data_IF_513939302469
#
_entry.id   IF_513939302469
#
_cell.length_a   1.000
_cell.length_b   1.000
_cell.length_c   1.000
_cell.angle_alpha   90.00
_cell.angle_beta   90.00
_cell.angle_gamma   90.00
#
_symmetry.space_group_name_H-M   'P 1'
#
loop_
_entity.id
_entity.type
_entity.pdbx_description
1 polymer ?
#
# COMPACT_ATOMS: atom_id res chain seq x y z
N UNK A 1 76.33 -14.10 20.12
CA UNK A 1 76.31 -14.43 19.04
C UNK A 1 75.11 -13.69 18.15
N UNK A 2 75.82 -13.29 17.19
CA UNK A 2 74.77 -12.03 16.71
C UNK A 2 74.02 -12.25 15.71
N UNK A 3 72.68 -11.20 15.29
CA UNK A 3 71.95 -11.34 14.58
C UNK A 3 71.47 -11.15 13.34
N UNK A 4 71.46 -11.85 12.35
CA UNK A 4 71.43 -12.08 10.81
C UNK A 4 70.03 -11.41 10.24
N UNK A 5 69.88 -10.38 9.91
CA UNK A 5 68.71 -9.49 8.93
C UNK A 5 69.26 -9.59 7.79
N UNK A 6 67.71 -10.36 6.90
CA UNK A 6 67.78 -10.49 5.59
C UNK A 6 67.25 -9.78 5.18
N UNK A 7 67.34 -8.93 4.77
CA UNK A 7 66.76 -7.57 3.95
C UNK A 7 66.71 -8.15 2.45
N UNK A 8 65.50 -8.88 2.14
CA UNK A 8 64.56 -9.18 0.83
C UNK A 8 64.39 -7.54 -0.10
N UNK A 9 64.59 -7.08 -0.83
CA UNK A 9 65.08 -6.30 -1.94
C UNK A 9 63.01 -6.35 -2.54
N UNK A 10 62.15 -5.50 -2.50
CA UNK A 10 61.26 -5.47 -3.39
C UNK A 10 61.56 -4.71 -4.79
N UNK A 11 60.89 -5.69 -5.50
CA UNK A 11 61.56 -5.16 -7.27
C UNK A 11 59.94 -4.12 -7.50
N UNK A 12 59.82 -2.82 -7.80
CA UNK A 12 59.58 -2.08 -8.43
C UNK A 12 59.16 -2.38 -9.94
N UNK A 13 58.21 -3.21 -10.26
CA UNK A 13 57.09 -3.53 -11.53
C UNK A 13 56.49 -1.86 -11.78
N UNK A 14 57.03 -0.81 -12.21
CA UNK A 14 56.42 -0.25 -12.93
C UNK A 14 55.84 -0.13 -14.55
N UNK A 15 54.85 0.43 -14.37
CA UNK A 15 54.48 0.65 -15.80
C UNK A 15 53.65 -0.45 -17.14
N UNK A 16 53.09 -1.07 -17.07
CA UNK A 16 51.95 -0.81 -18.41
C UNK A 16 50.84 -1.33 -18.34
N UNK A 17 49.78 -1.03 -17.60
CA UNK A 17 47.96 -1.60 -17.75
C UNK A 17 47.16 -0.70 -17.54
N UNK A 18 47.47 0.53 -18.46
CA UNK A 18 46.24 1.85 -18.23
C UNK A 18 46.15 1.23 -20.19
N UNK A 19 45.36 0.77 -20.22
CA UNK A 19 44.51 0.69 -21.81
C UNK A 19 43.30 -0.32 -21.92
N UNK A 20 42.88 -0.84 -21.14
CA UNK A 20 41.14 -1.10 -21.40
C UNK A 20 40.39 -1.13 -19.75
N UNK A 21 40.37 0.35 -19.90
CA UNK A 21 39.25 0.46 -18.96
C UNK A 21 38.36 1.86 -19.12
N UNK A 22 38.04 1.84 -20.18
CA UNK A 22 36.91 3.23 -20.65
C UNK A 22 35.65 2.51 -22.26
N UNK A 23 35.31 1.51 -21.78
CA UNK A 23 34.23 0.94 -22.56
C UNK A 23 33.21 0.05 -21.72
N UNK A 24 33.31 0.25 -20.11
CA UNK A 24 32.15 0.21 -18.98
C UNK A 24 31.29 1.25 -19.63
N UNK A 25 30.62 1.91 -20.29
CA UNK A 25 29.47 3.25 -20.01
C UNK A 25 28.75 2.15 -20.16
N UNK A 26 28.65 2.46 -18.84
CA UNK A 26 27.15 2.11 -17.92
C UNK A 26 25.69 2.52 -18.67
N UNK A 27 25.13 1.62 -19.59
CA UNK A 27 23.64 1.60 -20.42
C UNK A 27 23.21 2.27 -19.03
N UNK A 28 23.18 2.67 -18.27
CA UNK A 28 22.01 3.52 -17.70
C UNK A 28 20.33 3.14 -18.49
N UNK A 29 20.10 2.47 -18.07
CA UNK A 29 19.11 2.63 -18.41
C UNK A 29 18.02 3.64 -17.36
N UNK A 30 17.73 4.51 -19.01
CA UNK A 30 16.75 5.65 -18.11
C UNK A 30 15.81 4.97 -17.59
N UNK A 31 15.46 5.27 -16.56
CA UNK A 31 14.05 5.59 -15.74
C UNK A 31 13.59 6.64 -16.31
N UNK A 32 12.05 6.51 -17.02
CA UNK A 32 11.90 7.08 -18.23
C UNK A 32 10.75 7.70 -16.86
N UNK A 33 10.63 8.65 -16.75
CA UNK A 33 9.70 9.58 -15.36
C UNK A 33 8.31 10.66 -16.18
N UNK A 34 7.33 9.86 -16.16
CA UNK A 34 6.10 10.80 -16.76
C UNK A 34 5.33 11.45 -16.24
N UNK A 35 5.42 12.24 -16.12
CA UNK A 35 4.00 13.29 -15.31
C UNK A 35 3.21 14.34 -16.48
N UNK A 36 1.87 13.46 -16.45
CA UNK A 36 1.00 14.55 -17.18
C UNK A 36 -0.64 14.35 -16.67
N UNK A 37 -0.78 16.00 -16.89
CA UNK A 37 -1.49 16.88 -15.78
C UNK A 37 -2.92 16.99 -17.10
N UNK A 38 -4.19 16.66 -16.85
CA UNK A 38 -5.05 16.91 -18.36
C UNK A 38 -6.15 16.21 -17.56
N UNK A 39 -7.49 16.75 -17.82
CA UNK A 39 -9.02 16.46 -17.86
C UNK A 39 -8.64 16.33 -16.38
N UNK A 40 -8.91 17.04 -15.22
CA UNK A 40 -8.85 16.46 -14.23
C UNK A 40 -8.42 15.06 -13.48
N UNK A 41 -7.10 15.08 -14.32
CA UNK A 41 -6.20 13.38 -13.83
C UNK A 41 -5.15 13.95 -13.88
N UNK A 42 -4.07 13.64 -12.82
CA UNK A 42 -3.07 13.44 -12.80
C UNK A 42 -2.33 11.80 -12.93
N UNK A 43 -1.70 11.64 -13.90
CA UNK A 43 -0.91 10.21 -14.28
C UNK A 43 0.63 10.28 -13.53
N UNK A 44 1.30 9.64 -13.17
CA UNK A 44 2.61 9.71 -13.07
C UNK A 44 3.30 8.15 -13.65
N UNK A 45 3.96 7.94 -14.37
CA UNK A 45 4.42 6.70 -14.98
C UNK A 45 6.11 6.86 -15.11
N UNK A 46 6.67 5.69 -14.42
CA UNK A 46 8.26 5.04 -14.37
C UNK A 46 8.18 4.00 -14.79
N UNK A 47 9.20 3.70 -15.79
CA UNK A 47 9.80 2.41 -16.42
C UNK A 47 10.73 1.92 -15.53
N UNK A 48 10.55 0.85 -14.68
CA UNK A 48 11.91 0.38 -14.17
C UNK A 48 12.09 -0.97 -14.85
N UNK A 49 12.01 -1.39 -15.80
CA UNK A 49 12.45 -2.41 -17.15
C UNK A 49 11.88 -2.23 -18.33
N UNK A 50 12.69 -2.70 -19.06
CA UNK A 50 12.48 -2.74 -20.71
C UNK A 50 11.03 -2.54 -20.78
N UNK A 51 10.29 -3.87 -20.48
CA UNK A 51 8.80 -4.28 -20.58
C UNK A 51 7.99 -3.76 -19.63
N UNK A 52 8.11 -3.34 -18.78
CA UNK A 52 7.40 -3.17 -17.66
C UNK A 52 7.69 -0.92 -17.28
N UNK A 53 5.92 -0.79 -17.19
CA UNK A 53 5.51 0.66 -17.61
C UNK A 53 4.97 0.34 -15.64
N UNK A 54 5.21 1.02 -14.67
CA UNK A 54 4.30 1.39 -13.52
C UNK A 54 3.76 2.63 -14.07
N UNK A 55 2.16 2.80 -14.01
CA UNK A 55 2.09 4.07 -13.59
C UNK A 55 0.56 3.73 -12.86
N UNK A 56 1.00 5.39 -11.87
CA UNK A 56 -0.29 5.84 -10.68
C UNK A 56 -1.10 7.07 -11.04
N UNK A 57 -2.02 6.74 -11.03
CA UNK A 57 -3.06 7.67 -11.55
C UNK A 57 -4.11 8.71 -10.54
N UNK A 58 -4.41 9.92 -9.80
CA UNK A 58 -5.41 10.24 -9.24
C UNK A 58 -6.18 11.46 -10.18
N UNK A 59 -7.61 11.18 -9.64
CA UNK A 59 -7.91 12.24 -10.09
C UNK A 59 -8.10 13.59 -9.02
N UNK A 60 -8.19 14.63 -9.57
CA UNK A 60 -8.36 15.91 -8.79
C UNK A 60 -10.25 16.05 -8.53
N UNK A 61 -10.75 15.66 -9.08
CA UNK A 61 -12.21 15.79 -9.27
C UNK A 61 -12.94 14.05 -9.15
N UNK A 62 -13.75 13.80 -8.19
CA UNK A 62 -14.43 12.55 -8.87
C UNK A 62 -15.63 12.98 -9.13
N UNK A 63 -16.19 12.53 -10.49
CA UNK A 63 -17.02 12.75 -11.17
C UNK A 63 -18.26 12.50 -10.36
N UNK A 64 -19.37 13.30 -10.44
CA UNK A 64 -20.46 12.86 -9.86
C UNK A 64 -21.08 11.76 -10.15
N UNK A 65 -21.28 11.11 -9.65
CA UNK A 65 -21.91 9.81 -10.16
C UNK A 65 -23.80 10.11 -10.25
N UNK A 66 -23.94 9.88 -11.67
CA UNK A 66 -25.08 10.15 -12.23
C UNK A 66 -26.25 9.14 -11.70
N UNK A 67 -26.11 7.72 -11.08
CA UNK A 67 -27.05 7.51 -10.80
C UNK A 67 -26.29 5.66 -9.88
N UNK A 68 -26.94 5.65 -8.69
CA UNK A 68 -26.40 5.01 -7.45
C UNK A 68 -27.80 4.07 -7.87
N UNK A 69 -27.15 2.62 -8.41
CA UNK A 69 -28.15 1.31 -8.36
C UNK A 69 -27.77 0.25 -7.54
N UNK A 70 -28.68 -0.30 -6.74
CA UNK A 70 -28.24 -1.52 -6.58
C UNK A 70 -29.74 -3.01 -6.19
N UNK A 71 -28.98 -3.77 -6.91
CA UNK A 71 -29.94 -5.10 -6.43
C UNK A 71 -29.15 -6.13 -5.60
N UNK A 72 -30.21 -6.47 -5.07
CA UNK A 72 -30.39 -7.86 -4.14
C UNK A 72 -31.68 -8.98 -4.48
N UNK A 73 -31.18 -9.97 -4.66
CA UNK A 73 -31.62 -11.41 -5.21
C UNK A 73 -32.78 -10.97 -5.93
N UNK A 74 -32.72 -10.08 -7.28
CA UNK A 74 -33.35 -9.97 -8.03
C UNK A 74 -34.22 -8.19 -8.11
N UNK A 75 -33.83 -8.15 -6.90
CA UNK A 75 -34.70 -6.81 -6.54
C UNK A 75 -33.75 -5.35 -6.50
N UNK A 76 -34.35 -4.42 -7.18
CA UNK A 76 -33.73 -3.26 -7.24
C UNK A 76 -34.17 -2.53 -5.60
N UNK A 77 -32.64 -2.04 -4.55
CA UNK A 77 -32.62 -1.27 -3.83
C UNK A 77 -32.97 0.09 -3.70
N UNK A 78 -33.52 0.99 -2.95
CA UNK A 78 -34.20 2.37 -3.41
C UNK A 78 -32.71 2.65 -3.80
N UNK A 79 -32.66 4.17 -4.20
CA UNK A 79 -31.44 4.83 -4.35
C UNK A 79 -31.43 5.31 -2.95
N UNK A 80 -29.92 5.79 -2.84
CA UNK A 80 -29.51 5.77 -1.47
C UNK A 80 -28.94 7.72 -1.43
N UNK A 81 -29.62 7.65 -0.31
CA UNK A 81 -29.22 9.95 -0.14
C UNK A 81 -27.96 9.27 -0.19
N UNK A 82 -27.33 10.24 -0.82
CA UNK A 82 -25.68 10.58 -1.15
C UNK A 82 -25.47 12.46 -0.64
N UNK A 83 -25.11 12.21 0.81
CA UNK A 83 -24.37 13.56 1.40
C UNK A 83 -23.17 13.63 1.31
N UNK A 84 -22.02 14.65 0.98
CA UNK A 84 -20.81 15.07 0.27
C UNK A 84 -20.25 14.69 1.76
N UNK A 85 -18.80 13.63 1.75
CA UNK A 85 -18.23 13.71 3.20
C UNK A 85 -17.66 15.08 3.89
N UNK A 86 -17.98 14.85 4.75
CA UNK A 86 -17.53 16.64 5.44
C UNK A 86 -18.61 17.49 5.33
N UNK A 87 -19.62 17.03 5.26
CA UNK A 87 -20.82 18.37 5.13
C UNK A 87 -21.17 18.26 6.55
N UNK A 88 -21.03 17.31 7.32
CA UNK A 88 -21.65 17.14 8.80
C UNK A 88 -20.69 17.14 9.63
N UNK A 89 -20.81 17.54 10.96
CA UNK A 89 -19.99 17.08 12.00
C UNK A 89 -20.23 15.74 12.23
N UNK A 90 -19.84 14.64 12.59
CA UNK A 90 -20.13 13.18 12.58
C UNK A 90 -18.98 12.74 13.05
N UNK A 91 -19.08 11.40 14.06
CA UNK A 91 -18.26 10.18 13.85
C UNK A 91 -18.08 9.11 12.92
N UNK A 92 -16.99 9.34 11.75
CA UNK A 92 -16.84 8.47 11.12
C UNK A 92 -16.18 6.95 11.49
N UNK A 93 -16.32 6.03 11.36
CA UNK A 93 -15.98 4.82 11.42
C UNK A 93 -15.40 4.07 10.51
N UNK A 94 -13.86 4.00 10.09
CA UNK A 94 -12.94 3.44 9.59
C UNK A 94 -12.23 2.17 9.38
N UNK A 95 -12.81 0.59 9.23
CA UNK A 95 -12.47 -0.51 8.97
C UNK A 95 -11.39 -0.63 7.69
N UNK A 96 -10.33 -1.10 8.24
CA UNK A 96 -9.04 -1.76 6.97
C UNK A 96 -9.13 -3.01 7.25
N UNK A 97 -9.25 -3.56 5.86
CA UNK A 97 -9.38 -5.44 5.90
C UNK A 97 -8.30 -5.69 4.67
N UNK A 98 -7.43 -6.47 5.06
CA UNK A 98 -5.95 -6.39 4.57
C UNK A 98 -6.10 -7.72 4.40
N UNK A 99 -6.06 -8.23 3.12
CA UNK A 99 -5.64 -9.68 2.14
C UNK A 99 -4.17 -10.10 3.05
N UNK A 100 -3.93 -11.32 4.13
CA UNK A 100 -3.15 -11.85 4.22
C UNK A 100 -2.51 -13.34 3.40
N UNK A 101 -3.19 -13.63 2.03
CA UNK A 101 -3.75 -14.99 1.60
C UNK A 101 -2.41 -15.35 1.11
N UNK A 102 -1.82 -14.38 0.48
CA UNK A 102 -0.71 -14.98 -0.28
C UNK A 102 0.69 -14.99 0.35
N UNK A 103 1.32 -16.16 0.71
CA UNK A 103 2.47 -16.25 0.74
C UNK A 103 3.66 -16.54 0.07
N UNK A 104 3.39 -16.17 -1.16
CA UNK A 104 4.35 -16.01 -2.19
C UNK A 104 4.43 -14.73 -2.63
N UNK A 105 3.84 -13.64 -2.45
CA UNK A 105 3.76 -12.27 -2.56
C UNK A 105 4.43 -11.55 -1.19
N UNK A 106 5.31 -11.48 -0.20
CA UNK A 106 5.42 -10.91 1.03
C UNK A 106 5.57 -9.52 0.54
N UNK A 107 5.56 -9.00 -0.51
CA UNK A 107 5.44 -7.04 -0.74
C UNK A 107 4.21 -7.10 -0.84
N UNK A 108 2.72 -7.70 -1.19
CA UNK A 108 1.41 -7.42 -0.98
C UNK A 108 1.26 -6.52 0.51
N UNK A 109 1.27 -7.29 1.57
CA UNK A 109 1.06 -6.75 2.92
C UNK A 109 2.01 -5.56 3.33
N UNK A 110 3.28 -4.91 2.73
CA UNK A 110 3.71 -3.84 2.86
C UNK A 110 3.23 -3.07 2.11
N UNK A 111 3.00 -3.30 0.77
CA UNK A 111 2.04 -2.31 0.20
C UNK A 111 0.87 -1.82 0.81
N UNK A 112 0.51 -2.58 1.29
CA UNK A 112 -1.15 -2.26 1.91
C UNK A 112 -0.75 -1.91 3.45
N UNK A 113 0.13 -1.82 4.14
CA UNK A 113 1.07 -1.10 4.94
C UNK A 113 1.40 0.38 4.66
N UNK A 114 1.99 0.48 3.74
CA UNK A 114 2.18 1.84 3.50
C UNK A 114 1.24 2.93 2.69
N UNK A 115 0.22 1.77 2.42
CA UNK A 115 -1.47 2.83 1.57
C UNK A 115 -2.36 3.04 3.25
N UNK A 116 -1.84 2.08 4.26
CA UNK A 116 -3.30 2.43 5.47
C UNK A 116 -1.79 3.61 6.62
N UNK A 117 -0.83 3.90 5.98
CA UNK A 117 -0.06 4.67 7.12
C UNK A 117 -0.48 6.22 6.47
N UNK A 118 -0.10 6.14 4.96
CA UNK A 118 -0.39 7.49 4.75
C UNK A 118 -2.02 7.53 4.46
N UNK A 119 -2.91 6.98 4.73
CA UNK A 119 -4.34 7.22 4.88
C UNK A 119 -4.19 7.82 6.60
N UNK A 120 -3.80 6.89 7.53
CA UNK A 120 -3.27 7.60 8.47
C UNK A 120 -3.05 8.95 9.15
N UNK A 121 -1.62 9.13 8.26
CA UNK A 121 -1.07 10.89 8.58
C UNK A 121 -1.81 11.62 7.89
N UNK A 122 -3.00 11.10 6.65
CA UNK A 122 -4.18 12.80 6.11
C UNK A 122 -5.47 12.37 6.87
N UNK A 123 -5.44 11.32 7.93
CA UNK A 123 -6.82 11.31 8.68
C UNK A 123 -6.94 12.56 9.43
N UNK A 124 -8.31 13.00 9.48
CA UNK A 124 -8.94 14.16 10.76
C UNK A 124 -8.75 13.17 12.34
N UNK A 125 -8.79 14.17 13.27
CA UNK A 125 -8.85 13.58 14.58
C UNK A 125 -10.01 13.06 14.72
N UNK A 126 -11.33 13.22 13.71
CA UNK A 126 -12.65 13.04 14.69
C UNK A 126 -12.72 11.47 13.85
N UNK A 127 -11.70 10.58 13.05
CA UNK A 127 -12.10 9.19 12.50
C UNK A 127 -11.67 8.35 13.18
N UNK A 128 -12.24 7.35 13.86
CA UNK A 128 -12.17 5.92 14.51
C UNK A 128 -11.44 4.45 13.52
N UNK A 129 -10.33 4.34 13.87
CA UNK A 129 -9.61 3.52 12.56
C UNK A 129 -9.83 1.65 13.60
N UNK A 130 -10.25 1.18 12.56
CA UNK A 130 -10.25 -0.36 13.15
C UNK A 130 -8.95 -1.16 12.07
N UNK A 131 -8.71 -2.23 12.37
CA UNK A 131 -7.22 -3.14 11.23
C UNK A 131 -8.30 -4.98 11.71
N UNK A 132 -8.43 -5.00 10.55
CA UNK A 132 -8.26 -6.59 10.35
C UNK A 132 -7.79 -7.06 9.33
N UNK A 133 -6.99 -8.23 9.19
CA UNK A 133 -6.75 -9.32 7.66
C UNK A 133 -7.91 -10.48 7.68
N UNK A 134 -7.49 -10.57 6.49
CA UNK A 134 -7.92 -12.08 6.35
C UNK A 134 -7.54 -12.79 5.59
N UNK A 135 -7.80 -14.32 5.40
CA UNK A 135 -7.26 -14.84 4.46
C UNK A 135 -8.64 -15.97 4.34
N UNK A 136 -8.56 -17.44 5.02
CA UNK A 136 -9.88 -17.89 5.64
C UNK A 136 -10.64 -17.61 5.90
N UNK A 137 -10.19 -16.64 7.36
CA UNK A 137 -11.03 -15.96 8.10
C UNK A 137 -11.08 -14.75 8.47
N UNK A 138 -11.74 -13.81 9.07
CA UNK A 138 -11.82 -12.52 9.49
C UNK A 138 -11.03 -12.69 10.67
N UNK A 139 -9.75 -11.90 10.91
CA UNK A 139 -8.91 -11.99 12.08
C UNK A 139 -8.99 -10.48 12.67
N UNK A 140 -9.49 -10.01 13.98
CA UNK A 140 -9.58 -8.05 14.41
C UNK A 140 -8.38 -8.25 15.43
N UNK A 141 -7.18 -7.53 14.12
CA UNK A 141 -5.63 -7.18 15.00
C UNK A 141 -6.07 -5.82 16.00
N UNK A 142 -7.05 -4.71 15.26
CA UNK A 142 -7.53 -3.42 16.44
C UNK A 142 -8.68 -3.14 16.49
N UNK A 143 -9.47 -3.45 17.08
CA UNK A 143 -11.20 -2.64 17.25
C UNK A 143 -11.40 -1.50 17.04
N UNK A 144 -12.66 -0.69 16.55
CA UNK A 144 -12.45 0.17 15.87
C UNK A 144 -12.33 1.17 17.40
N UNK A 145 -11.84 2.02 17.11
CA UNK A 145 -11.34 3.26 18.31
C UNK A 145 -10.61 4.38 17.88
N UNK A 146 -10.45 5.65 18.94
CA UNK A 146 -10.12 7.09 18.58
C UNK A 146 -8.51 6.69 18.54
N UNK A 147 -7.79 7.36 16.93
CA UNK A 147 -6.22 7.96 17.30
C UNK A 147 -6.16 6.75 16.33
N UNK A 148 -4.53 6.98 16.00
CA UNK A 148 -3.86 6.31 14.45
C UNK A 148 -2.71 5.04 15.08
N UNK A 149 -2.18 5.20 16.44
CA UNK A 149 -1.09 5.13 17.23
C UNK A 149 -1.12 3.04 17.43
N UNK A 150 -2.39 2.81 17.55
CA UNK A 150 -2.54 1.10 17.67
C UNK A 150 -2.75 0.60 16.52
N UNK A 151 -3.15 1.25 15.33
CA UNK A 151 -3.17 0.66 13.99
C UNK A 151 -1.79 0.86 13.32
N UNK A 152 -1.07 1.61 13.74
CA UNK A 152 0.28 2.10 13.41
C UNK A 152 1.60 0.98 13.93
N UNK A 153 1.12 0.16 15.19
CA UNK A 153 1.97 -0.55 15.63
C UNK A 153 1.42 -1.98 14.66
N UNK A 154 0.26 -2.39 15.00
CA UNK A 154 -0.18 -3.81 14.28
C UNK A 154 0.39 -4.14 13.17
N UNK A 155 -0.04 -3.30 12.08
CA UNK A 155 0.50 -3.01 10.57
C UNK A 155 1.78 -3.56 10.61
N UNK A 156 3.15 -3.43 11.44
CA UNK A 156 4.09 -3.98 11.89
C UNK A 156 4.12 -5.95 11.80
N UNK A 157 2.87 -6.33 12.28
CA UNK A 157 3.06 -7.33 12.97
C UNK A 157 2.03 -8.35 11.57
N UNK A 158 1.44 -7.77 11.09
CA UNK A 158 0.86 -8.37 9.59
C UNK A 158 1.93 -9.64 8.92
N UNK A 159 1.26 -10.58 8.81
CA UNK A 159 2.35 -11.88 8.17
C UNK A 159 1.23 -12.49 7.22
N UNK A 160 1.96 -12.90 6.07
CA UNK A 160 1.02 -13.78 5.14
C UNK A 160 0.72 -15.20 5.80
N UNK A 161 -0.37 -15.51 6.02
CA UNK A 161 -0.92 -16.71 6.19
C UNK A 161 -0.79 -18.32 5.09
N UNK A 162 -0.50 -17.75 4.05
CA UNK A 162 -0.73 -18.82 2.48
C UNK A 162 -1.64 -19.37 3.01
N UNK A 163 -2.79 -19.29 3.40
CA UNK A 163 -4.30 -19.89 3.07
C UNK A 163 -5.05 -19.18 1.88
N UNK A 164 -5.61 -19.72 1.28
CA UNK A 164 -6.83 -19.45 0.31
C UNK A 164 -7.38 -18.13 0.82
N UNK A 165 -7.78 -17.24 0.12
CA UNK A 165 -8.36 -15.50 0.43
C UNK A 165 -10.05 -16.04 0.08
N UNK A 166 -10.99 -16.06 0.99
CA UNK A 166 -12.57 -15.97 1.12
C UNK A 166 -12.97 -14.43 1.39
N UNK A 167 -13.18 -14.03 0.19
CA UNK A 167 -12.90 -12.28 0.31
C UNK A 167 -14.40 -11.97 0.55
N UNK A 168 -15.49 -13.03 -0.28
CA UNK A 168 -16.92 -12.71 -0.08
C UNK A 168 -16.92 -12.61 1.23
N UNK A 169 -16.98 -13.96 2.30
CA UNK A 169 -17.29 -14.07 3.69
C UNK A 169 -16.85 -13.29 4.39
N UNK A 170 -15.04 -12.56 4.07
CA UNK A 170 -14.43 -11.84 4.96
C UNK A 170 -15.17 -10.57 4.54
N UNK A 171 -15.11 -10.14 3.61
CA UNK A 171 -16.11 -8.75 3.54
C UNK A 171 -17.28 -8.30 4.17
N UNK A 172 -18.43 -9.70 4.28
CA UNK A 172 -19.16 -9.58 4.91
C UNK A 172 -19.31 -9.53 6.20
N UNK A 173 -18.28 -9.91 6.48
CA UNK A 173 -18.08 -9.68 8.38
C UNK A 173 -17.50 -8.58 8.81
N UNK A 174 -16.51 -8.26 8.09
CA UNK A 174 -16.17 -7.19 8.50
C UNK A 174 -17.30 -5.72 8.20
N UNK A 175 -18.24 -6.03 7.24
CA UNK A 175 -19.52 -5.07 6.80
C UNK A 175 -19.73 -5.06 8.45
N UNK A 176 -20.01 -6.17 8.86
CA UNK A 176 -20.99 -6.81 10.05
C UNK A 176 -20.30 -6.35 11.48
N UNK A 177 -18.85 -6.33 11.50
CA UNK A 177 -18.14 -5.58 12.30
C UNK A 177 -18.56 -4.22 12.80
N UNK A 178 -18.38 -3.22 11.59
CA UNK A 178 -18.03 -2.11 10.97
C UNK A 178 -20.17 -1.94 11.92
N UNK A 179 -20.49 -2.22 11.17
CA UNK A 179 -22.00 -1.67 11.22
C UNK A 179 -22.43 -2.12 12.89
N UNK A 180 -21.98 -2.72 13.82
CA UNK A 180 -22.57 -2.92 15.28
C UNK A 180 -21.79 -1.65 15.77
N UNK A 181 -20.53 -0.76 15.15
CA UNK A 181 -20.03 0.82 15.82
C UNK A 181 -20.92 1.49 15.32
N UNK A 182 -21.13 2.25 16.68
CA UNK A 182 -22.25 3.78 16.55
C UNK A 182 -21.37 5.03 15.99
N UNK A 183 -21.05 4.55 14.90
CA UNK A 183 -20.93 5.67 13.84
C UNK A 183 -22.08 6.60 12.85
N UNK A 184 -21.92 7.37 12.64
CA UNK A 184 -22.68 8.08 11.67
C UNK A 184 -22.65 7.51 10.33
N UNK A 185 -21.35 7.72 10.15
CA UNK A 185 -20.60 7.24 8.69
C UNK A 185 -19.37 6.38 8.43
N UNK A 186 -19.55 5.19 7.97
CA UNK A 186 -19.10 3.92 7.86
C UNK A 186 -18.45 4.02 6.59
N UNK A 187 -16.58 3.47 7.04
CA UNK A 187 -16.32 2.82 5.56
C UNK A 187 -15.42 1.67 5.75
N UNK A 188 -15.54 0.44 4.67
CA UNK A 188 -14.55 -0.50 4.86
C UNK A 188 -13.72 -0.17 3.44
N UNK A 189 -12.12 -0.04 3.83
CA UNK A 189 -10.78 -0.40 2.92
C UNK A 189 -10.31 -1.74 2.80
N UNK A 190 -10.83 -2.22 1.80
CA UNK A 190 -10.59 -3.60 1.45
C UNK A 190 -9.65 -3.75 0.92
N UNK A 191 -8.15 -3.94 0.86
CA UNK A 191 -6.72 -3.99 0.36
C UNK A 191 -6.54 -5.48 0.12
N UNK A 192 -6.48 -5.95 -1.24
CA UNK A 192 -5.98 -7.15 -1.56
C UNK A 192 -5.05 -7.39 -3.03
#
# INVERSE_FOLDING_TARGET
MQPATLTTAVPRLRRLAAGVALLLAATAAAAYDYHVFGDGVQLSCWQTQRTRLLCDFRRFAPPEPEQITARLGGRTLPPPAVTPYGSEPGTTAIMFLVDVSDAELPLAPIAARNHVIGLLDAAPSHQHFGLASFANEVELHAPLAAGTDRIRNVLGELTPGGEPAELYRSALEAVRLLGHYPAERRALFLLS
#
